data_IF_223251881418
#
_entry.id   IF_223251881418
#
_cell.length_a   1.000
_cell.length_b   1.000
_cell.length_c   1.000
_cell.angle_alpha   90.00
_cell.angle_beta   90.00
_cell.angle_gamma   90.00
#
_symmetry.space_group_name_H-M   'P 1'
#
loop_
_entity.id
_entity.type
_entity.pdbx_description
1 polymer ?
#
# COMPACT_ATOMS: atom_id res chain seq x y z
N UNK A 1 14.38 -11.32 -8.63
CA UNK A 1 13.38 -10.44 -8.01
C UNK A 1 12.97 -11.61 -7.64
N UNK A 2 12.44 -11.70 -6.28
CA UNK A 2 11.55 -13.30 -5.42
C UNK A 2 10.54 -13.60 -6.03
N UNK A 3 10.49 -14.38 -6.50
CA UNK A 3 9.02 -15.08 -7.30
C UNK A 3 7.66 -15.34 -6.23
N UNK A 4 8.29 -14.80 -5.02
CA UNK A 4 6.93 -14.82 -3.76
C UNK A 4 7.09 -13.49 -2.69
N UNK A 5 6.06 -12.88 -2.68
CA UNK A 5 6.46 -11.85 -1.87
C UNK A 5 5.45 -12.07 -0.01
N UNK A 6 6.03 -11.70 0.79
CA UNK A 6 4.80 -11.97 2.34
C UNK A 6 3.92 -11.43 2.17
N UNK A 7 3.36 -11.15 2.79
CA UNK A 7 1.71 -10.74 3.04
C UNK A 7 1.26 -11.23 4.42
N UNK A 8 1.39 -9.87 5.37
CA UNK A 8 0.52 -9.96 6.39
C UNK A 8 -0.77 -10.36 7.04
N UNK A 9 -0.54 -11.22 7.23
CA UNK A 9 -1.79 -12.10 7.52
C UNK A 9 -2.67 -11.22 8.16
N UNK A 10 -2.73 -10.29 8.90
CA UNK A 10 -3.65 -9.56 9.53
C UNK A 10 -4.40 -9.13 8.79
N UNK A 11 -3.58 -8.55 8.08
CA UNK A 11 -4.35 -7.61 6.27
C UNK A 11 -5.22 -7.91 5.36
N UNK A 12 -4.66 -9.63 5.96
CA UNK A 12 -5.45 -10.79 4.49
C UNK A 12 -6.51 -11.92 5.18
N UNK A 13 -6.84 -11.40 5.92
CA UNK A 13 -8.30 -11.90 6.31
C UNK A 13 -9.52 -11.47 5.12
N UNK A 14 -9.69 -12.30 4.16
CA UNK A 14 -10.60 -11.91 3.05
C UNK A 14 -11.62 -11.01 3.37
N UNK A 15 -11.75 -10.02 3.36
CA UNK A 15 -12.65 -8.92 3.56
C UNK A 15 -14.52 -8.83 2.81
N UNK A 16 -14.15 -10.29 1.86
CA UNK A 16 -15.48 -10.49 1.32
C UNK A 16 -16.06 -11.93 1.62
N UNK A 17 -17.16 -11.95 2.25
CA UNK A 17 -18.34 -12.76 2.28
C UNK A 17 -18.08 -14.77 2.35
N UNK A 18 -18.00 -14.96 3.42
CA UNK A 18 -17.31 -16.36 3.20
C UNK A 18 -16.55 -17.25 4.15
N UNK A 19 -16.53 -17.26 5.39
CA UNK A 19 -14.97 -18.26 5.60
C UNK A 19 -16.06 -19.41 6.42
N UNK A 20 -15.29 -20.76 5.54
CA UNK A 20 -15.80 -22.09 6.18
C UNK A 20 -14.60 -22.37 7.06
N UNK A 21 -14.78 -22.58 8.17
CA UNK A 21 -14.10 -22.97 9.45
C UNK A 21 -13.44 -23.96 9.73
N UNK A 22 -12.81 -24.53 8.43
CA UNK A 22 -11.61 -25.52 8.50
C UNK A 22 -10.29 -24.97 7.69
N UNK A 23 -9.72 -25.13 8.59
CA UNK A 23 -7.62 -24.76 7.97
C UNK A 23 -6.31 -25.56 8.28
N UNK A 24 -6.14 -26.08 7.68
CA UNK A 24 -4.95 -26.88 7.63
C UNK A 24 -3.59 -26.51 7.84
N UNK A 25 -2.48 -26.65 8.09
CA UNK A 25 -1.04 -26.64 8.14
C UNK A 25 -0.56 -25.69 6.77
N UNK A 26 -0.83 -26.51 5.83
CA UNK A 26 -0.31 -25.72 4.51
C UNK A 26 -1.32 -24.61 4.11
N UNK A 27 -2.44 -24.27 4.48
CA UNK A 27 -2.96 -23.38 4.22
C UNK A 27 -2.61 -22.12 4.71
N UNK A 28 -1.86 -22.34 6.07
CA UNK A 28 -1.13 -21.48 6.77
C UNK A 28 -0.51 -20.61 6.17
N UNK A 29 0.77 -21.24 5.17
CA UNK A 29 1.56 -20.48 4.48
C UNK A 29 0.89 -19.91 3.22
N UNK A 30 0.19 -20.63 2.80
CA UNK A 30 -0.12 -20.13 1.54
C UNK A 30 -1.03 -18.55 1.59
N UNK A 31 -1.38 -18.36 3.00
CA UNK A 31 -2.35 -17.42 3.90
C UNK A 31 -1.21 -16.37 3.77
N UNK A 32 -0.06 -16.49 4.16
CA UNK A 32 0.99 -15.30 4.53
C UNK A 32 2.13 -15.07 3.32
N UNK A 33 2.11 -15.63 2.00
CA UNK A 33 2.52 -15.05 0.75
C UNK A 33 1.87 -15.30 -0.43
N UNK A 34 2.30 -14.73 -1.25
CA UNK A 34 1.56 -14.29 -2.57
C UNK A 34 2.69 -14.63 -3.71
N UNK A 35 2.16 -14.78 -4.98
CA UNK A 35 3.29 -15.21 -6.15
C UNK A 35 3.77 -13.31 -6.72
N UNK A 36 4.62 -12.98 -6.78
CA UNK A 36 4.93 -11.59 -6.95
C UNK A 36 4.34 -11.10 -8.51
N UNK A 37 4.35 -12.10 -9.26
CA UNK A 37 3.43 -11.50 -10.66
C UNK A 37 1.75 -11.48 -10.41
N UNK A 38 1.01 -12.03 -9.03
CA UNK A 38 -0.03 -11.93 -8.54
C UNK A 38 -0.32 -10.38 -8.52
N UNK A 39 0.66 -9.57 -8.52
CA UNK A 39 0.53 -8.43 -7.69
C UNK A 39 1.17 -7.12 -8.66
N UNK A 40 2.02 -7.77 -9.31
CA UNK A 40 3.29 -7.22 -10.40
C UNK A 40 3.12 -7.28 -11.56
N UNK A 41 3.59 -7.07 -13.02
CA UNK A 41 3.92 -6.74 -13.76
C UNK A 41 4.85 -6.80 -14.59
N UNK A 42 5.47 -8.40 -14.38
CA UNK A 42 6.78 -8.55 -14.55
C UNK A 42 7.36 -7.84 -16.21
N UNK A 43 6.51 -8.01 -16.94
CA UNK A 43 6.91 -7.97 -18.26
C UNK A 43 6.98 -6.37 -18.56
N UNK A 44 6.11 -5.85 -17.62
CA UNK A 44 5.66 -4.07 -17.47
C UNK A 44 7.17 -3.82 -17.27
N UNK A 45 7.65 -4.38 -16.16
CA UNK A 45 8.80 -3.59 -15.48
C UNK A 45 10.32 -4.10 -16.41
N UNK A 46 9.94 -5.09 -16.67
CA UNK A 46 11.00 -5.62 -17.94
C UNK A 46 11.20 -4.40 -18.87
N UNK A 47 10.51 -3.62 -19.08
CA UNK A 47 10.94 -2.80 -20.35
C UNK A 47 11.23 -1.18 -19.94
N UNK A 48 11.91 -1.18 -18.41
CA UNK A 48 12.42 -0.62 -17.49
C UNK A 48 14.14 -0.87 -17.12
N UNK A 49 14.10 -2.62 -16.81
CA UNK A 49 14.88 -3.04 -16.32
C UNK A 49 14.97 -4.38 -16.24
N UNK A 50 15.54 -5.01 -16.93
CA UNK A 50 14.96 -6.87 -16.94
C UNK A 50 14.80 -7.36 -15.43
N UNK A 51 13.62 -7.76 -15.45
CA UNK A 51 13.59 -8.82 -14.27
C UNK A 51 13.35 -10.13 -14.30
N UNK A 52 14.22 -10.85 -13.70
CA UNK A 52 14.92 -12.66 -12.98
C UNK A 52 14.00 -12.62 -12.20
N UNK A 53 13.07 -13.75 -12.36
CA UNK A 53 12.06 -14.42 -11.24
C UNK A 53 13.73 -15.28 -10.17
N UNK A 54 13.41 -15.93 -9.10
CA UNK A 54 14.73 -16.65 -8.20
C UNK A 54 13.97 -17.73 -8.65
N UNK A 55 12.62 -18.37 -9.18
CA UNK A 55 12.26 -19.78 -9.60
C UNK A 55 12.64 -19.69 -11.54
N UNK A 56 12.89 -19.53 -11.57
CA UNK A 56 12.92 -19.36 -13.37
C UNK A 56 13.94 -20.10 -13.66
N UNK A 57 13.87 -20.49 -15.09
CA UNK A 57 14.99 -21.77 -15.70
C UNK A 57 16.51 -20.57 -15.96
N UNK A 58 16.11 -19.51 -16.31
CA UNK A 58 17.01 -17.98 -16.95
C UNK A 58 18.16 -17.99 -15.50
N UNK A 59 17.17 -17.85 -14.47
CA UNK A 59 18.07 -17.48 -12.59
C UNK A 59 18.80 -18.83 -13.01
N UNK A 60 18.16 -20.02 -12.85
CA UNK A 60 19.58 -21.24 -12.59
C UNK A 60 20.19 -21.28 -13.56
N UNK A 61 20.48 -20.98 -14.86
CA UNK A 61 21.13 -21.22 -15.69
C UNK A 61 22.04 -19.69 -15.40
N UNK A 62 21.74 -18.70 -14.83
CA UNK A 62 22.66 -17.70 -14.74
C UNK A 62 23.61 -17.97 -13.08
N UNK A 63 22.97 -18.62 -12.34
CA UNK A 63 23.59 -18.93 -11.01
C UNK A 63 24.83 -20.11 -11.39
N UNK A 64 23.89 -21.33 -12.00
CA UNK A 64 24.85 -22.43 -12.49
C UNK A 64 26.04 -21.63 -13.46
N UNK A 65 26.23 -21.15 -14.45
CA UNK A 65 27.35 -19.95 -15.14
C UNK A 65 28.21 -19.36 -14.30
N UNK A 66 27.43 -18.59 -13.07
CA UNK A 66 28.56 -18.01 -12.26
C UNK A 66 29.08 -18.17 -11.24
N UNK A 67 28.22 -19.76 -10.84
CA UNK A 67 29.45 -20.73 -9.66
C UNK A 67 30.29 -21.27 -10.60
N UNK A 68 30.27 -21.70 -11.65
CA UNK A 68 31.41 -22.77 -13.06
C UNK A 68 32.63 -21.28 -13.29
N UNK A 69 32.32 -19.98 -13.11
CA UNK A 69 33.26 -19.28 -13.80
C UNK A 69 33.65 -18.72 -12.11
N UNK A 70 33.58 -19.28 -11.07
CA UNK A 70 33.98 -18.52 -9.48
C UNK A 70 34.26 -16.69 -9.11
N UNK A 71 35.07 -16.79 -8.95
CA UNK A 71 35.34 -14.82 -8.28
C UNK A 71 34.99 -14.22 -10.03
N UNK A 72 35.66 -14.85 -11.56
CA UNK A 72 34.56 -14.07 -12.51
C UNK A 72 32.83 -14.27 -12.82
N UNK A 73 32.70 -14.69 -12.07
CA UNK A 73 30.94 -14.87 -12.49
C UNK A 73 30.26 -14.54 -11.87
N UNK A 74 30.83 -14.50 -10.42
CA UNK A 74 30.15 -13.78 -9.35
C UNK A 74 31.01 -12.71 -8.31
N UNK A 75 30.17 -11.54 -7.92
CA UNK A 75 30.88 -10.52 -6.93
C UNK A 75 30.13 -10.65 -5.85
N UNK A 76 30.59 -10.07 -4.57
CA UNK A 76 29.55 -9.71 -3.59
C UNK A 76 30.23 -8.47 -3.12
N UNK A 77 28.95 -7.19 -3.54
CA UNK A 77 29.04 -5.72 -3.27
C UNK A 77 28.87 -5.17 -1.95
N UNK A 78 29.19 -5.32 -1.13
CA UNK A 78 28.81 -4.51 0.39
C UNK A 78 29.64 -3.34 0.12
N UNK A 79 28.75 -2.46 0.24
CA UNK A 79 29.09 -0.70 0.52
C UNK A 79 29.36 -0.36 -1.46
N UNK A 80 29.86 -0.68 -2.23
CA UNK A 80 30.13 -0.29 -3.53
C UNK A 80 28.85 0.44 -3.93
N UNK A 81 29.33 1.65 -4.58
CA UNK A 81 28.46 2.95 -5.00
C UNK A 81 27.91 2.50 -6.25
N UNK A 82 27.14 3.41 -6.89
CA UNK A 82 26.57 2.60 -8.43
C UNK A 82 27.63 3.45 -9.11
N UNK A 83 28.14 4.69 -9.06
CA UNK A 83 29.09 4.73 -9.72
C UNK A 83 30.29 3.70 -9.79
N UNK A 84 31.37 3.62 -9.17
CA UNK A 84 31.66 2.61 -8.50
C UNK A 84 31.48 0.85 -9.53
N UNK A 85 30.46 0.76 -9.25
CA UNK A 85 29.73 -0.82 -10.10
C UNK A 85 29.84 -0.35 -11.66
N UNK A 86 29.55 1.33 -12.41
CA UNK A 86 29.72 1.00 -13.65
C UNK A 86 30.85 1.38 -14.16
N UNK A 87 32.11 1.87 -13.18
CA UNK A 87 33.35 2.74 -13.56
C UNK A 87 34.17 1.41 -13.83
N UNK A 88 34.28 1.11 -12.59
CA UNK A 88 34.88 -0.51 -12.08
C UNK A 88 35.34 -1.56 -13.11
N UNK A 89 36.80 -1.48 -14.05
CA UNK A 89 36.30 -2.58 -14.89
C UNK A 89 36.15 -4.36 -13.89
N UNK A 90 36.26 -4.18 -12.96
CA UNK A 90 36.45 -5.34 -12.67
C UNK A 90 35.18 -5.82 -12.09
N UNK A 91 34.19 -5.17 -12.34
CA UNK A 91 32.91 -5.82 -12.38
C UNK A 91 32.25 -5.82 -13.22
N UNK A 92 32.65 -5.30 -14.57
CA UNK A 92 31.94 -5.07 -15.73
C UNK A 92 31.77 -6.58 -16.43
N UNK A 93 32.55 -7.67 -16.42
CA UNK A 93 32.39 -9.13 -16.86
C UNK A 93 31.81 -10.16 -16.07
N UNK A 94 31.13 -9.22 -14.95
CA UNK A 94 30.52 -10.33 -13.88
C UNK A 94 29.45 -10.35 -14.51
N UNK A 95 28.67 -11.84 -14.27
CA UNK A 95 26.80 -12.66 -14.49
C UNK A 95 26.29 -12.00 -13.33
N UNK A 96 27.08 -12.07 -11.91
CA UNK A 96 25.99 -12.16 -11.26
C UNK A 96 26.39 -11.07 -9.56
N UNK A 97 26.34 -9.62 -9.64
CA UNK A 97 26.45 -9.16 -8.64
C UNK A 97 25.37 -9.13 -7.30
N UNK A 98 25.86 -10.15 -6.25
CA UNK A 98 25.32 -10.13 -5.12
C UNK A 98 25.58 -8.90 -4.17
N UNK A 99 24.46 -7.63 -3.95
CA UNK A 99 24.16 -6.96 -3.49
C UNK A 99 23.65 -7.45 -2.41
N UNK A 100 24.10 -7.31 -0.85
CA UNK A 100 23.46 -7.42 0.27
C UNK A 100 22.57 -6.72 0.52
N UNK A 101 21.17 -7.28 0.79
CA UNK A 101 20.32 -6.98 0.48
C UNK A 101 19.85 -5.47 0.50
N UNK A 102 19.68 -4.80 -0.40
CA UNK A 102 19.62 -3.30 -0.45
C UNK A 102 18.70 -2.95 0.40
N UNK A 103 18.79 -1.68 0.74
CA UNK A 103 17.70 -1.04 1.88
C UNK A 103 17.00 -0.83 0.65
N UNK A 104 16.91 -0.48 -0.21
CA UNK A 104 16.38 -0.37 -1.44
C UNK A 104 15.43 -1.17 -2.20
N UNK A 105 15.27 -2.06 -1.32
CA UNK A 105 14.28 -3.66 -2.00
C UNK A 105 12.56 -3.04 -1.83
N UNK A 106 12.35 -3.71 -3.31
CA UNK A 106 10.92 -3.32 -3.80
C UNK A 106 9.22 -3.63 -2.73
N UNK A 107 10.49 -5.31 -2.04
CA UNK A 107 9.61 -5.79 -1.54
C UNK A 107 9.97 -6.50 -0.63
N UNK A 108 9.66 -6.84 0.75
CA UNK A 108 9.97 -7.92 1.11
C UNK A 108 10.47 -9.32 0.82
N UNK A 109 11.62 -9.37 1.27
CA UNK A 109 11.09 -11.25 0.83
C UNK A 109 10.64 -11.95 2.33
N UNK A 110 10.26 -13.55 2.02
CA UNK A 110 10.03 -13.99 3.22
C UNK A 110 10.78 -14.42 3.92
N UNK A 111 11.79 -14.67 3.45
CA UNK A 111 13.56 -15.12 4.31
C UNK A 111 13.71 -13.25 4.93
N UNK A 112 13.91 -13.60 6.23
CA UNK A 112 14.25 -12.45 6.30
C UNK A 112 13.69 -10.73 7.24
N UNK A 113 11.91 -11.16 6.60
CA UNK A 113 11.07 -10.15 6.99
C UNK A 113 11.22 -9.20 8.26
N UNK A 114 11.99 -9.78 9.13
CA UNK A 114 12.42 -8.65 10.68
C UNK A 114 13.47 -8.08 10.42
N UNK A 115 14.29 -7.75 9.17
CA UNK A 115 15.39 -7.17 9.13
C UNK A 115 14.30 -5.83 8.24
N UNK A 116 13.97 -4.63 9.00
CA UNK A 116 12.93 -3.57 8.12
C UNK A 116 14.06 -2.59 7.56
N UNK A 117 15.64 -3.13 7.35
CA UNK A 117 16.87 -1.96 6.81
C UNK A 117 16.21 -1.77 5.26
N UNK A 118 15.44 -3.01 4.54
CA UNK A 118 15.53 -3.08 3.16
C UNK A 118 14.02 -2.46 2.26
N UNK A 119 13.37 -1.88 2.78
CA UNK A 119 12.65 -0.97 2.07
C UNK A 119 12.13 0.54 1.96
N UNK A 120 12.94 1.21 0.75
CA UNK A 120 12.65 2.48 0.44
C UNK A 120 13.27 3.12 -0.88
N UNK A 121 12.48 2.97 -1.73
CA UNK A 121 12.31 3.69 -3.23
C UNK A 121 11.04 3.45 -3.78
N UNK A 122 10.66 4.48 -4.73
CA UNK A 122 9.74 5.37 -5.04
C UNK A 122 8.32 5.18 -5.03
N UNK A 123 7.84 5.62 -3.76
CA UNK A 123 6.41 5.19 -3.87
C UNK A 123 5.22 5.30 -5.26
N UNK A 124 5.85 6.05 -6.27
CA UNK A 124 5.25 6.55 -7.28
C UNK A 124 5.63 4.85 -8.70
N UNK A 125 6.48 4.06 -8.60
CA UNK A 125 7.00 3.15 -9.02
C UNK A 125 6.22 1.90 -9.19
N UNK A 126 6.40 0.86 -8.04
CA UNK A 126 5.62 -0.24 -8.12
C UNK A 126 4.63 -0.16 -7.95
N UNK A 127 3.63 0.62 -7.32
CA UNK A 127 1.96 1.05 -7.94
C UNK A 127 1.83 1.46 -9.20
N UNK A 128 2.77 1.74 -10.54
CA UNK A 128 1.97 2.29 -11.36
C UNK A 128 2.06 0.62 -12.22
N UNK A 129 3.07 0.02 -11.85
CA UNK A 129 3.38 -1.68 -12.47
C UNK A 129 3.12 -2.96 -12.17
N UNK A 130 1.23 -2.11 -11.78
CA UNK A 130 0.55 -3.34 -11.49
C UNK A 130 0.23 -4.22 -12.24
N UNK A 131 -0.29 -5.71 -11.67
CA UNK A 131 -0.45 -7.20 -13.15
C UNK A 131 -1.55 -6.42 -13.83
N UNK A 132 -1.50 -7.11 -14.90
CA UNK A 132 -2.32 -6.70 -16.20
C UNK A 132 -4.13 -6.36 -15.48
N UNK A 133 -4.39 -7.83 -15.51
CA UNK A 133 -5.41 -8.22 -14.79
C UNK A 133 -6.09 -6.86 -13.62
N UNK A 134 -5.31 -6.82 -12.71
CA UNK A 134 -5.40 -5.65 -11.50
C UNK A 134 -5.44 -4.43 -12.23
N UNK A 135 -5.06 -3.80 -13.40
CA UNK A 135 -5.36 -2.44 -14.46
C UNK A 135 -6.69 -2.51 -15.08
N UNK A 136 -6.79 -3.82 -15.79
CA UNK A 136 -8.27 -4.08 -16.50
C UNK A 136 -8.68 -3.67 -15.20
N UNK A 137 -9.25 -4.52 -14.34
CA UNK A 137 -10.39 -3.87 -13.39
C UNK A 137 -10.69 -2.72 -13.14
N UNK A 138 -9.18 -2.15 -12.87
CA UNK A 138 -9.33 -0.58 -12.10
C UNK A 138 -10.19 0.21 -13.25
N UNK A 139 -9.66 -0.07 -14.26
CA UNK A 139 -10.07 0.28 -15.33
C UNK A 139 -11.48 0.42 -16.46
N UNK A 140 -12.12 -0.68 -16.12
CA UNK A 140 -13.55 -1.00 -16.23
C UNK A 140 -14.23 -0.02 -14.80
N UNK A 141 -13.61 -0.51 -13.86
CA UNK A 141 -14.47 0.21 -12.02
C UNK A 141 -14.35 2.01 -12.77
N UNK A 142 -13.30 2.44 -13.11
CA UNK A 142 -13.07 3.85 -13.55
C UNK A 142 -14.26 4.42 -14.22
N UNK A 143 -14.30 3.26 -15.66
CA UNK A 143 -15.41 3.81 -16.78
C UNK A 143 -16.66 4.04 -16.17
N UNK A 144 -16.67 2.90 -15.01
CA UNK A 144 -18.34 2.82 -14.60
C UNK A 144 -18.38 3.90 -13.34
N UNK A 145 -17.19 4.67 -13.07
CA UNK A 145 -17.14 5.89 -11.86
C UNK A 145 -17.26 7.18 -12.60
N UNK A 146 -17.33 7.35 -14.27
CA UNK A 146 -17.28 8.14 -15.17
C UNK A 146 -16.34 9.36 -14.58
N UNK A 147 -16.93 11.21 -14.36
CA UNK A 147 -16.07 11.47 -13.46
C UNK A 147 -16.04 11.54 -12.14
N UNK A 148 -15.42 11.72 -11.65
CA UNK A 148 -14.86 11.07 -9.97
C UNK A 148 -13.94 11.53 -9.37
N UNK A 149 -14.19 12.02 -7.82
CA UNK A 149 -12.99 12.49 -7.07
C UNK A 149 -13.15 10.80 -6.24
N UNK A 150 -11.58 11.33 -5.09
CA UNK A 150 -11.75 9.74 -4.70
C UNK A 150 -10.75 10.55 -3.14
N UNK A 151 -11.56 10.00 -2.09
CA UNK A 151 -10.32 9.86 -0.73
C UNK A 151 -10.40 8.76 -0.19
N UNK A 152 -8.89 8.36 0.73
CA UNK A 152 -8.42 7.86 1.01
C UNK A 152 -8.34 7.59 2.80
N UNK A 153 -9.49 7.17 3.52
CA UNK A 153 -9.40 6.51 4.77
C UNK A 153 -9.14 6.28 5.60
N UNK A 154 -7.60 6.03 6.11
CA UNK A 154 -6.91 4.97 6.89
C UNK A 154 -6.70 5.62 8.74
N UNK A 155 -8.47 4.79 8.82
CA UNK A 155 -8.92 4.86 10.34
C UNK A 155 -8.19 4.08 11.36
N UNK A 156 -9.02 2.87 11.16
CA UNK A 156 -9.19 1.25 11.96
C UNK A 156 -7.48 0.88 12.80
N UNK A 157 -6.50 0.94 12.30
CA UNK A 157 -5.63 0.16 12.88
C UNK A 157 -4.38 1.97 13.05
N UNK A 158 -4.88 2.84 12.81
CA UNK A 158 -4.27 3.81 13.12
C UNK A 158 -4.94 5.03 14.54
N UNK A 159 -6.41 4.80 14.61
CA UNK A 159 -6.59 4.77 15.89
C UNK A 159 -5.62 4.22 16.73
N UNK A 160 -4.80 4.86 17.24
CA UNK A 160 -4.60 3.66 18.87
C UNK A 160 -4.43 4.59 19.58
N UNK A 161 -5.04 4.61 20.80
CA UNK A 161 -4.98 5.42 22.29
C UNK A 161 -4.15 4.82 23.56
N UNK A 162 -3.73 5.18 24.05
CA UNK A 162 -3.43 4.70 25.45
C UNK A 162 -3.14 6.27 26.63
N UNK A 163 -3.33 5.27 27.93
CA UNK A 163 -3.19 6.19 29.13
C UNK A 163 -2.02 6.38 29.36
N UNK A 164 -1.11 7.54 29.51
CA UNK A 164 0.06 7.41 30.23
C UNK A 164 -0.40 7.58 31.86
N UNK A 165 0.87 7.75 32.82
CA UNK A 165 0.63 7.70 34.26
C UNK A 165 -0.03 8.52 35.03
N UNK A 166 -0.93 9.50 34.28
CA UNK A 166 -1.96 10.40 34.93
C UNK A 166 -3.16 10.04 34.87
N UNK A 167 -3.38 9.15 33.35
CA UNK A 167 -4.87 8.65 33.16
C UNK A 167 -5.04 9.20 31.91
N UNK A 168 -4.17 10.16 31.26
CA UNK A 168 -4.94 11.01 29.78
C UNK A 168 -4.27 10.22 28.88
N UNK A 169 -5.73 10.41 27.72
CA UNK A 169 -5.43 9.71 26.89
C UNK A 169 -4.03 10.01 25.38
N UNK A 170 -3.76 9.22 25.24
CA UNK A 170 -2.45 9.82 23.97
C UNK A 170 -2.59 9.15 22.98
N UNK A 171 -2.15 9.80 21.94
CA UNK A 171 -2.33 9.27 20.67
C UNK A 171 -0.99 9.45 19.27
N UNK A 172 -0.35 8.71 18.26
CA UNK A 172 0.21 8.86 17.27
C UNK A 172 0.10 9.91 16.49
N UNK A 173 -1.28 10.48 16.43
CA UNK A 173 -1.93 11.10 15.65
C UNK A 173 -3.10 11.89 16.18
N UNK A 174 -2.83 12.89 16.04
CA UNK A 174 -3.65 13.64 17.06
C UNK A 174 -4.44 14.00 16.71
N UNK A 175 -4.70 14.47 15.44
CA UNK A 175 -5.77 15.28 14.50
C UNK A 175 -6.61 13.73 13.86
N UNK A 176 -6.41 12.52 13.85
CA UNK A 176 -6.50 11.97 13.10
C UNK A 176 -8.26 11.27 12.92
N UNK A 177 -8.53 10.91 14.16
CA UNK A 177 -9.59 10.47 14.48
C UNK A 177 -11.18 12.02 14.37
N UNK A 178 -10.75 13.30 14.36
CA UNK A 178 -11.43 14.05 14.49
C UNK A 178 -11.64 14.50 12.86
N UNK A 179 -10.75 14.58 12.61
CA UNK A 179 -10.34 14.89 10.97
C UNK A 179 -10.48 14.25 9.91
N UNK A 180 -11.09 13.21 9.90
CA UNK A 180 -11.44 11.85 9.39
C UNK A 180 -13.49 11.44 10.04
N UNK A 181 -13.94 12.18 10.60
CA UNK A 181 -15.08 11.98 10.80
C UNK A 181 -15.84 12.80 10.15
N UNK A 182 -17.05 12.14 8.90
CA UNK A 182 -17.67 12.91 8.43
C UNK A 182 -18.09 14.18 8.06
N UNK A 183 -18.30 14.71 9.37
CA UNK A 183 -18.88 16.28 9.04
C UNK A 183 -17.60 17.15 9.22
N UNK A 184 -16.41 16.79 9.66
CA UNK A 184 -15.25 17.40 9.56
C UNK A 184 -14.40 16.86 8.04
N UNK A 185 -14.41 15.39 7.36
CA UNK A 185 -14.34 15.60 6.24
C UNK A 185 -15.62 16.55 5.29
N UNK A 186 -16.32 16.63 5.36
CA UNK A 186 -17.28 17.69 4.53
C UNK A 186 -17.07 19.14 4.20
N UNK A 187 -16.44 19.59 5.63
CA UNK A 187 -15.77 21.07 5.79
C UNK A 187 -14.62 20.95 4.98
N UNK A 188 -13.60 20.22 5.17
CA UNK A 188 -12.42 19.92 4.57
C UNK A 188 -12.71 19.92 2.88
N UNK A 189 -13.14 19.19 2.59
CA UNK A 189 -13.57 18.40 1.22
C UNK A 189 -13.71 19.56 0.16
N UNK A 190 -15.10 20.36 1.10
CA UNK A 190 -16.02 21.46 -0.07
C UNK A 190 -15.07 22.38 -0.43
N UNK A 191 -14.07 22.90 0.16
CA UNK A 191 -12.92 23.79 -0.51
C UNK A 191 -12.21 22.84 -2.12
N UNK A 192 -12.47 22.14 -2.35
CA UNK A 192 -11.66 20.86 -2.93
C UNK A 192 -12.80 20.43 -4.17
N UNK A 193 -14.23 19.32 -3.53
CA UNK A 193 -15.02 19.26 -4.56
C UNK A 193 -16.45 19.78 -4.62
N UNK A 194 -16.58 20.04 -5.56
CA UNK A 194 -18.28 20.86 -5.64
C UNK A 194 -19.46 19.76 -5.16
N UNK A 195 -20.24 20.16 -5.08
CA UNK A 195 -21.21 19.36 -4.76
C UNK A 195 -21.71 18.66 -5.78
N UNK A 196 -22.72 17.42 -5.48
CA UNK A 196 -23.01 16.74 -6.56
C UNK A 196 -22.23 15.57 -7.36
N UNK A 197 -21.00 16.14 -6.78
CA UNK A 197 -19.73 14.78 -7.80
C UNK A 197 -19.67 13.47 -7.06
N UNK A 198 -19.62 12.42 -7.98
CA UNK A 198 -19.14 11.64 -7.17
C UNK A 198 -17.65 11.58 -6.40
N UNK A 199 -18.09 10.81 -5.13
CA UNK A 199 -17.01 10.50 -4.51
C UNK A 199 -16.49 9.05 -4.24
N UNK A 200 -15.70 8.46 -4.71
CA UNK A 200 -15.20 7.10 -4.01
C UNK A 200 -14.48 7.02 -3.14
N UNK A 201 -14.71 6.22 -2.39
CA UNK A 201 -14.27 5.89 -0.77
C UNK A 201 -13.31 5.16 -0.34
N UNK A 202 -11.97 4.39 -0.28
CA UNK A 202 -10.96 3.68 -0.23
C UNK A 202 -11.31 3.45 1.49
N UNK A 203 -11.85 2.72 1.99
CA UNK A 203 -10.99 2.73 3.83
C UNK A 203 -11.19 1.32 4.34
N UNK A 204 -10.38 1.54 5.35
CA UNK A 204 -10.23 0.61 6.47
C UNK A 204 -11.01 0.97 7.82
N UNK A 205 -12.26 1.71 7.58
CA UNK A 205 -13.37 1.63 8.73
C UNK A 205 -14.14 0.64 8.49
N UNK A 206 -14.28 0.24 9.84
CA UNK A 206 -15.40 -1.00 9.72
C UNK A 206 -16.43 -0.84 10.48
N UNK A 207 -17.01 0.55 10.54
CA UNK A 207 -18.35 1.35 11.23
C UNK A 207 -19.43 1.12 10.32
N UNK A 208 -20.27 0.47 9.95
CA UNK A 208 -21.20 0.41 8.43
C UNK A 208 -21.73 1.64 8.48
N UNK A 209 -21.91 2.40 7.17
CA UNK A 209 -22.21 2.88 6.98
C UNK A 209 -21.90 4.64 7.57
N UNK A 210 -20.53 4.67 7.94
CA UNK A 210 -19.91 6.03 8.82
C UNK A 210 -20.17 6.78 7.95
N UNK A 211 -19.34 6.92 7.06
CA UNK A 211 -19.50 8.10 5.90
C UNK A 211 -21.26 8.25 5.36
N UNK A 212 -22.19 7.88 5.88
CA UNK A 212 -23.38 7.99 5.05
C UNK A 212 -23.45 9.47 5.22
N UNK A 213 -23.17 10.26 6.34
CA UNK A 213 -23.95 12.02 6.00
C UNK A 213 -23.25 12.37 5.09
N UNK A 214 -21.87 11.97 4.47
CA UNK A 214 -21.10 13.04 3.26
C UNK A 214 -21.98 12.75 2.10
N UNK A 215 -23.52 11.92 1.87
CA UNK A 215 -24.22 11.89 1.08
C UNK A 215 -25.17 12.96 1.02
N UNK A 216 -25.58 13.77 1.63
CA UNK A 216 -25.94 15.43 1.88
C UNK A 216 -25.18 16.02 0.81
N UNK A 217 -24.32 15.83 0.24
CA UNK A 217 -23.20 16.75 -0.56
C UNK A 217 -22.71 15.97 -2.10
N UNK A 218 -22.47 14.46 -1.81
CA UNK A 218 -22.22 13.85 -2.44
C UNK A 218 -22.41 12.55 -3.10
N UNK A 219 -22.37 11.81 -4.14
CA UNK A 219 -22.77 10.65 -4.19
C UNK A 219 -21.50 9.34 -4.37
N UNK A 220 -21.99 8.66 -3.37
CA UNK A 220 -20.63 8.05 -2.68
C UNK A 220 -20.70 6.55 -3.48
N UNK A 221 -19.48 6.10 -3.58
CA UNK A 221 -19.04 5.16 -4.34
C UNK A 221 -18.11 4.23 -3.73
N UNK A 222 -17.96 2.68 -3.47
CA UNK A 222 -17.13 2.10 -2.76
C UNK A 222 -16.94 0.70 -3.67
N UNK A 223 -15.41 -0.35 -3.20
CA UNK A 223 -15.24 -0.69 -3.84
C UNK A 223 -16.38 -2.14 -3.65
N UNK A 224 -17.43 -2.24 -2.66
CA UNK A 224 -18.27 -3.26 -2.46
C UNK A 224 -19.41 -2.93 -3.26
N UNK A 225 -19.53 -1.69 -4.47
CA UNK A 225 -20.40 -1.43 -5.72
C UNK A 225 -20.05 -2.24 -6.56
N UNK A 226 -19.00 -2.82 -6.70
CA UNK A 226 -18.30 -3.22 -7.67
C UNK A 226 -18.02 -4.92 -7.82
N UNK A 227 -18.93 -5.93 -6.63
CA UNK A 227 -17.71 -7.05 -6.01
C UNK A 227 -18.06 -7.57 -7.39
N UNK A 228 -19.34 -7.77 -7.67
CA UNK A 228 -19.51 -8.31 -9.39
C UNK A 228 -17.96 -8.75 -10.10
N UNK A 229 -17.19 -7.58 -10.50
CA UNK A 229 -16.14 -7.42 -11.16
C UNK A 229 -15.12 -7.79 -10.39
N UNK A 230 -14.47 -7.87 -9.06
CA UNK A 230 -13.87 -7.72 -8.56
C UNK A 230 -13.56 -9.40 -7.89
N UNK A 231 -14.73 -9.69 -7.14
CA UNK A 231 -14.50 -11.07 -6.67
C UNK A 231 -13.85 -12.40 -7.94
N UNK A 232 -14.42 -12.36 -8.68
CA UNK A 232 -13.51 -13.43 -9.52
C UNK A 232 -12.33 -13.09 -9.79
N UNK A 233 -11.62 -11.80 -9.58
CA UNK A 233 -10.49 -11.45 -9.68
C UNK A 233 -9.40 -11.32 -8.28
N UNK A 234 -10.09 -10.90 -7.24
CA UNK A 234 -9.25 -10.80 -6.45
C UNK A 234 -9.22 -11.50 -5.12
N UNK A 235 -7.90 -12.77 -5.51
CA UNK A 235 -7.69 -13.50 -3.99
C UNK A 235 -7.55 -12.97 -2.78
N UNK A 236 -7.42 -11.83 -2.91
CA UNK A 236 -6.50 -11.78 -1.41
C UNK A 236 -6.82 -9.83 -1.69
N UNK A 237 -6.05 -9.46 -0.40
CA UNK A 237 -6.60 -8.28 0.38
C UNK A 237 -5.54 -7.08 -0.21
N UNK A 238 -4.46 -7.97 -0.80
CA UNK A 238 -3.75 -7.22 -1.49
C UNK A 238 -3.85 -6.89 -2.60
N UNK A 239 -4.05 -7.99 -3.47
CA UNK A 239 -5.06 -6.94 -4.73
C UNK A 239 -6.28 -6.38 -4.51
N UNK A 240 -7.07 -6.41 -4.14
CA UNK A 240 -7.88 -5.25 -3.89
C UNK A 240 -7.41 -3.85 -3.62
N UNK A 241 -6.51 -4.00 -2.41
CA UNK A 241 -6.05 -2.27 -2.21
C UNK A 241 -4.84 -1.95 -3.33
N UNK A 242 -4.26 -3.12 -4.42
CA UNK A 242 -3.97 -2.49 -5.43
C UNK A 242 -4.87 -2.06 -6.64
N UNK A 243 -5.49 -2.54 -6.72
CA UNK A 243 -6.60 -1.62 -7.12
C UNK A 243 -8.04 -0.81 -6.63
N UNK A 244 -8.14 -0.45 -5.64
CA UNK A 244 -8.15 0.44 -4.76
C UNK A 244 -7.90 1.21 -5.14
N UNK A 245 -6.10 1.62 -5.52
CA UNK A 245 -4.78 2.51 -5.38
C UNK A 245 -5.33 3.08 -6.84
N UNK A 246 -5.11 1.64 -8.04
CA UNK A 246 -5.30 2.27 -9.11
C UNK A 246 -6.45 2.86 -9.47
N UNK A 247 -7.47 2.55 -8.98
CA UNK A 247 -9.17 4.11 -8.82
C UNK A 247 -8.31 5.17 -8.28
N UNK A 248 -8.19 5.28 -6.95
CA UNK A 248 -8.02 6.55 -6.54
C UNK A 248 -7.07 7.40 -7.17
N UNK A 249 -5.76 6.43 -7.96
CA UNK A 249 -5.05 7.46 -9.07
C UNK A 249 -5.65 7.98 -10.25
N UNK A 250 -7.09 7.50 -10.76
CA UNK A 250 -7.11 7.74 -11.73
C UNK A 250 -8.55 9.01 -12.13
N UNK A 251 -8.57 9.28 -10.76
CA UNK A 251 -9.76 10.29 -9.85
C UNK A 251 -8.93 12.02 -10.34
N UNK A 252 -10.01 12.48 -10.30
CA UNK A 252 -9.56 14.03 -10.73
C UNK A 252 -9.25 14.70 -9.55
N UNK A 253 -9.44 14.54 -8.30
CA UNK A 253 -8.90 14.85 -6.88
C UNK A 253 -8.63 13.47 -6.19
N UNK A 254 -7.49 13.13 -5.62
CA UNK A 254 -7.24 12.20 -4.74
C UNK A 254 -6.71 13.03 -3.34
N UNK A 255 -7.82 12.88 -2.48
CA UNK A 255 -7.21 13.35 -1.36
C UNK A 255 -6.90 12.18 -0.49
N UNK A 256 -5.89 12.35 0.26
CA UNK A 256 -5.33 11.15 1.09
C UNK A 256 -5.70 11.38 2.77
N UNK A 257 -5.37 10.20 3.49
CA UNK A 257 -5.83 10.13 4.87
C UNK A 257 -4.70 11.65 5.27
N UNK A 258 -3.23 11.13 5.43
CA UNK A 258 -1.98 12.05 5.91
C UNK A 258 -1.58 12.81 5.26
N UNK A 259 -1.03 13.74 6.15
CA UNK A 259 0.03 15.32 4.78
C UNK A 259 1.29 13.95 4.49
N UNK A 260 1.35 14.09 3.58
CA UNK A 260 3.13 13.13 2.82
C UNK A 260 3.66 14.68 2.50
N UNK A 261 3.34 15.53 1.48
CA UNK A 261 3.92 16.51 1.05
C UNK A 261 2.64 18.05 0.89
N UNK A 262 3.43 19.03 0.89
CA UNK A 262 2.26 21.03 1.05
C UNK A 262 1.54 20.64 -0.49
N UNK A 263 2.16 19.89 -1.04
CA UNK A 263 1.53 19.48 -2.51
C UNK A 263 0.26 18.51 -2.95
N UNK A 264 0.02 17.66 -1.64
CA UNK A 264 -1.07 16.86 -1.49
C UNK A 264 -2.55 17.11 -0.63
N UNK A 265 -3.64 17.19 -1.33
CA UNK A 265 -4.70 17.08 -0.83
C UNK A 265 -4.72 16.32 0.24
N UNK A 266 -5.38 16.21 1.64
CA UNK A 266 -5.50 15.73 2.98
C UNK A 266 -6.34 15.67 3.71
N UNK A 267 -6.68 14.58 4.51
CA UNK A 267 -7.75 15.32 5.58
C UNK A 267 -7.41 15.59 7.04
N UNK A 268 -5.89 15.22 7.40
CA UNK A 268 -5.82 15.56 8.78
C UNK A 268 -4.11 16.41 8.11
N UNK A 269 -3.76 16.86 9.01
CA UNK A 269 -2.07 17.93 8.81
C UNK A 269 -1.17 16.79 9.55
N UNK A 270 -1.57 15.84 10.58
CA UNK A 270 -0.92 14.40 10.74
C UNK A 270 0.18 14.12 9.64
N UNK A 271 1.32 14.04 10.04
CA UNK A 271 2.33 13.29 9.23
C UNK A 271 1.92 11.77 8.90
N UNK A 272 2.23 10.88 7.81
CA UNK A 272 2.14 9.77 7.61
C UNK A 272 2.97 8.68 8.69
N UNK A 273 4.13 8.88 8.71
CA UNK A 273 5.04 8.59 9.16
C UNK A 273 4.83 9.09 10.57
N UNK A 274 4.36 8.25 11.93
CA UNK A 274 4.63 8.98 13.06
C UNK A 274 6.16 9.33 13.79
N UNK A 275 5.88 10.28 14.12
CA UNK A 275 7.12 10.60 15.07
C UNK A 275 7.71 9.70 16.16
N UNK A 276 7.12 8.78 16.51
CA UNK A 276 7.02 7.54 17.69
C UNK A 276 7.09 8.77 19.34
N UNK A 277 6.49 10.05 19.42
CA UNK A 277 5.86 10.50 20.23
C UNK A 277 4.32 10.65 20.63
N UNK A 278 3.85 10.38 21.80
CA UNK A 278 3.10 10.20 21.76
C UNK A 278 1.96 11.54 22.72
N UNK A 279 0.88 12.10 21.80
CA UNK A 279 0.55 13.66 21.95
C UNK A 279 -1.08 13.31 22.51
N UNK A 280 -1.34 14.47 23.48
CA UNK A 280 -3.04 14.22 23.45
C UNK A 280 -4.15 14.34 22.10
N UNK A 281 -5.11 13.44 22.24
CA UNK A 281 -6.03 13.30 20.93
C UNK A 281 -6.63 15.24 20.73
N UNK A 282 -6.94 15.91 19.50
CA UNK A 282 -7.60 16.55 19.53
C UNK A 282 -9.03 16.44 19.28
N UNK A 283 -9.83 16.34 20.62
CA UNK A 283 -11.13 16.14 20.50
C UNK A 283 -11.55 17.42 19.77
N UNK A 284 -13.37 16.93 19.28
CA UNK A 284 -14.05 17.60 18.87
C UNK A 284 -14.85 18.32 20.16
N UNK A 285 -14.35 19.98 20.21
CA UNK A 285 -15.31 20.51 21.07
C UNK A 285 -16.89 20.70 20.56
N UNK A 286 -18.05 19.87 21.56
CA UNK A 286 -19.16 20.27 21.26
C UNK A 286 -19.56 21.75 21.93
N UNK A 287 -20.73 22.17 20.81
CA UNK A 287 -21.43 24.05 20.93
C UNK A 287 -21.27 24.54 22.51
N UNK A 288 -20.87 23.14 23.14
CA UNK A 288 -20.57 24.23 24.67
C UNK A 288 -19.51 24.24 25.17
N UNK A 289 -18.41 24.17 24.91
CA UNK A 289 -17.24 23.73 24.70
C UNK A 289 -16.88 22.74 26.14
N UNK A 290 -17.54 21.39 26.01
CA UNK A 290 -17.00 20.30 26.26
C UNK A 290 -16.26 19.53 25.84
N UNK A 291 -15.22 19.22 26.52
CA UNK A 291 -14.11 17.86 25.66
C UNK A 291 -14.79 16.44 25.90
N UNK A 292 -15.40 15.94 24.76
CA UNK A 292 -16.15 14.58 24.47
C UNK A 292 -15.03 13.83 24.28
N UNK A 293 -14.21 12.84 25.24
CA UNK A 293 -13.34 12.06 25.17
C UNK A 293 -14.16 11.14 24.22
#
# INVERSE_FOLDING_TARGET
>A
MPSRMCINPIHNKKGILRRSNTANSEETWAAKSCSMDSLYDMDLISDTVPVILDNSKLWYQVLTTSMKLGARGVAHVERVSHVDLKENSRFSNLLLINRTASPLSWFMECKDRNDRSAILLPYSFLPSMAAKNLRNVADKIKALLGDYDAIHVRRGDKIKTRKDRFGVDRTLHPHLDRDTRPEFILHRIEKWVPPGRTLFIASNERTPGFFSPLTVRYKLAYSSNFSHILDPMIGNNYQLFMVERLIMMGAKKFIRTFKEDDTYFSLTDDPKKNSKIWKMPVSTMDEDGKQTL
#
